data_IF_106266428929
#
_entry.id   IF_106266428929
#
_cell.length_a   1.000
_cell.length_b   1.000
_cell.length_c   1.000
_cell.angle_alpha   90.00
_cell.angle_beta   90.00
_cell.angle_gamma   90.00
#
_symmetry.space_group_name_H-M   'P 1'
#
loop_
_entity.id
_entity.type
_entity.pdbx_description
1 polymer ?
#
# COMPACT_ATOMS: atom_id res chain seq x y z
N UNK A 1 -0.34 -0.40 53.25
CA UNK A 1 -0.73 -1.75 53.99
C UNK A 1 -1.71 -2.12 53.17
N UNK A 2 -2.07 -3.23 52.26
CA UNK A 2 -1.68 -4.29 51.90
C UNK A 2 -1.79 -5.05 50.31
N UNK A 3 -0.81 -5.36 50.24
CA UNK A 3 -0.75 -6.21 48.64
C UNK A 3 -1.10 -7.14 48.81
N UNK A 4 -1.62 -8.36 47.57
CA UNK A 4 -2.12 -9.51 47.35
C UNK A 4 -1.58 -9.72 45.95
N UNK A 5 -0.33 -10.30 45.78
CA UNK A 5 0.44 -10.91 44.87
C UNK A 5 -0.38 -12.22 44.51
N UNK A 6 -0.58 -12.86 43.49
CA UNK A 6 -0.71 -14.34 43.16
C UNK A 6 0.53 -14.44 42.41
N UNK A 7 0.59 -15.47 42.72
CA UNK A 7 2.15 -16.39 42.43
C UNK A 7 1.51 -17.55 41.78
N UNK A 8 1.77 -17.70 40.34
CA UNK A 8 1.71 -19.07 39.56
C UNK A 8 2.72 -19.46 39.02
N UNK A 9 3.18 -20.86 39.68
CA UNK A 9 4.54 -22.03 39.27
C UNK A 9 3.50 -22.82 38.39
N UNK A 10 4.42 -22.72 37.81
CA UNK A 10 5.13 -23.42 36.75
C UNK A 10 4.58 -25.17 36.91
N UNK A 11 4.11 -26.38 35.49
CA UNK A 11 4.33 -27.35 35.56
C UNK A 11 4.78 -27.72 34.34
N UNK A 12 6.29 -27.85 33.62
CA UNK A 12 6.44 -28.25 32.71
C UNK A 12 6.88 -29.77 32.71
N UNK A 13 6.08 -30.81 31.67
CA UNK A 13 6.07 -32.22 31.83
C UNK A 13 6.59 -32.62 30.62
N UNK A 14 8.37 -33.22 31.11
CA UNK A 14 9.02 -33.81 29.62
C UNK A 14 8.73 -35.51 29.51
N UNK A 15 8.08 -35.89 28.86
CA UNK A 15 7.70 -37.44 28.61
C UNK A 15 8.95 -37.85 27.18
N UNK A 16 10.16 -38.54 27.65
CA UNK A 16 10.94 -39.50 27.19
C UNK A 16 10.41 -40.85 27.25
N UNK A 17 10.30 -40.53 25.54
CA UNK A 17 10.31 -42.29 24.71
C UNK A 17 11.24 -42.71 24.22
N UNK A 18 12.12 -43.61 24.67
CA UNK A 18 13.09 -44.53 24.13
C UNK A 18 11.93 -45.56 23.10
N UNK A 19 12.16 -46.04 21.91
CA UNK A 19 12.61 -46.90 21.04
C UNK A 19 13.57 -47.41 20.57
N UNK A 20 13.67 -48.96 20.54
CA UNK A 20 14.66 -49.49 20.39
C UNK A 20 14.95 -49.76 18.54
N UNK A 21 16.51 -50.20 18.42
CA UNK A 21 17.33 -50.93 17.62
C UNK A 21 16.75 -52.02 16.78
N UNK A 22 16.97 -51.86 15.09
CA UNK A 22 16.64 -52.70 13.92
C UNK A 22 18.22 -52.58 13.11
N UNK A 23 18.88 -53.64 13.08
CA UNK A 23 20.04 -54.11 12.40
C UNK A 23 19.26 -54.74 11.14
N UNK A 24 19.82 -54.91 10.10
CA UNK A 24 19.11 -55.44 9.12
C UNK A 24 20.06 -54.84 7.25
N UNK A 25 21.27 -56.05 7.29
CA UNK A 25 21.71 -55.31 5.84
C UNK A 25 21.38 -57.06 5.15
N UNK A 26 21.45 -56.35 3.74
CA UNK A 26 22.21 -57.85 3.01
C UNK A 26 22.33 -57.10 1.30
N UNK A 27 24.04 -57.07 1.23
CA UNK A 27 24.53 -56.97 -0.06
C UNK A 27 24.32 -56.89 -1.56
N UNK A 28 23.94 -56.54 -2.09
CA UNK A 28 23.83 -57.28 -3.78
C UNK A 28 24.95 -56.49 -5.03
N UNK A 29 26.07 -56.78 -4.85
CA UNK A 29 26.88 -56.10 -6.02
C UNK A 29 26.82 -56.86 -6.73
N UNK A 30 25.96 -57.03 -7.99
CA UNK A 30 26.78 -57.61 -9.69
C UNK A 30 27.32 -56.45 -10.80
N UNK A 31 28.19 -57.12 -11.21
CA UNK A 31 29.41 -56.68 -11.87
C UNK A 31 28.88 -56.45 -13.67
N UNK A 32 29.41 -55.40 -14.56
CA UNK A 32 30.19 -55.54 -15.71
C UNK A 32 28.85 -56.14 -17.11
N UNK A 33 28.78 -55.22 -17.89
CA UNK A 33 29.54 -55.43 -19.34
C UNK A 33 28.77 -54.49 -19.86
N UNK A 34 29.78 -53.55 -20.79
CA UNK A 34 30.09 -53.43 -22.23
C UNK A 34 28.97 -53.34 -23.61
N UNK A 35 28.93 -52.35 -24.08
CA UNK A 35 28.78 -52.40 -25.68
C UNK A 35 27.48 -52.60 -26.27
N UNK A 36 27.22 -51.22 -27.12
CA UNK A 36 26.99 -51.31 -28.81
C UNK A 36 25.74 -50.63 -29.17
N UNK A 37 26.24 -49.33 -29.72
CA UNK A 37 25.41 -49.02 -31.13
C UNK A 37 25.22 -49.94 -31.95
N UNK A 38 24.19 -49.96 -33.14
CA UNK A 38 23.90 -48.94 -34.16
C UNK A 38 22.44 -49.16 -34.36
N UNK A 39 21.98 -48.01 -34.96
CA UNK A 39 21.20 -47.26 -36.23
C UNK A 39 19.89 -48.31 -36.15
N UNK A 40 18.77 -47.18 -36.51
CA UNK A 40 18.31 -47.70 -37.57
C UNK A 40 16.51 -47.54 -37.70
N UNK A 41 16.01 -46.77 -38.16
CA UNK A 41 14.58 -46.47 -38.37
C UNK A 41 13.27 -47.21 -38.09
N UNK A 42 12.17 -46.43 -38.06
CA UNK A 42 10.88 -46.64 -38.69
C UNK A 42 9.81 -45.50 -38.30
N UNK A 43 9.45 -44.89 -39.12
CA UNK A 43 8.25 -44.13 -39.74
C UNK A 43 7.29 -44.95 -39.59
N UNK A 44 6.29 -44.83 -38.79
CA UNK A 44 4.95 -45.49 -38.97
C UNK A 44 3.28 -44.14 -38.58
N UNK A 45 3.22 -43.81 -40.16
CA UNK A 45 1.95 -43.37 -40.08
C UNK A 45 0.96 -44.00 -40.15
N UNK A 46 -0.75 -43.61 -39.99
CA UNK A 46 -1.49 -44.59 -40.35
C UNK A 46 -3.24 -44.46 -39.46
N UNK A 47 -4.42 -44.08 -39.96
CA UNK A 47 -4.74 -43.08 -40.19
C UNK A 47 -6.50 -43.23 -39.44
N UNK A 48 -7.22 -42.65 -40.58
CA UNK A 48 -8.51 -41.73 -40.50
C UNK A 48 -9.32 -43.15 -39.78
N UNK A 49 -10.80 -42.76 -39.27
CA UNK A 49 -11.72 -42.63 -39.19
C UNK A 49 -12.94 -41.92 -38.06
N UNK A 50 -13.98 -41.76 -38.29
CA UNK A 50 -15.03 -41.63 -39.49
C UNK A 50 -16.18 -40.84 -39.13
N UNK A 51 -17.36 -40.16 -39.43
CA UNK A 51 -18.34 -39.76 -39.37
C UNK A 51 -19.04 -40.47 -38.63
N UNK A 52 -19.83 -40.30 -37.74
CA UNK A 52 -20.80 -41.35 -37.18
C UNK A 52 -21.92 -39.85 -36.19
N UNK A 53 -23.10 -39.84 -37.19
CA UNK A 53 -24.65 -39.59 -36.86
C UNK A 53 -25.02 -40.36 -36.26
N UNK A 54 -25.99 -39.88 -35.16
CA UNK A 54 -27.31 -40.32 -34.55
C UNK A 54 -27.81 -39.06 -34.10
N UNK A 55 -29.22 -38.83 -34.01
CA UNK A 55 -30.83 -39.05 -33.42
C UNK A 55 -31.13 -38.21 -32.37
N UNK A 56 -31.93 -37.22 -32.33
CA UNK A 56 -32.64 -36.60 -31.44
C UNK A 56 -33.66 -37.84 -30.53
N UNK A 57 -33.17 -37.19 -28.99
CA UNK A 57 -34.52 -37.69 -27.99
C UNK A 57 -35.02 -36.38 -27.27
N UNK A 58 -36.65 -36.44 -27.58
CA UNK A 58 -37.32 -35.34 -27.28
C UNK A 58 -37.34 -34.94 -25.76
N UNK A 59 -37.24 -33.90 -24.38
CA UNK A 59 -37.65 -33.96 -23.12
C UNK A 59 -38.40 -32.33 -23.54
N UNK A 60 -39.41 -32.12 -22.22
CA UNK A 60 -40.33 -31.56 -22.27
C UNK A 60 -40.53 -30.50 -21.55
N UNK A 61 -41.06 -29.24 -21.83
CA UNK A 61 -41.80 -27.90 -22.36
C UNK A 61 -41.26 -27.29 -20.23
N UNK A 62 -40.64 -26.26 -20.16
CA UNK A 62 -40.53 -25.78 -18.84
C UNK A 62 -41.66 -24.31 -19.06
N UNK A 63 -41.90 -24.26 -18.19
CA UNK A 63 -43.31 -23.21 -17.89
C UNK A 63 -42.67 -21.75 -17.67
N UNK A 64 -42.99 -20.67 -18.06
CA UNK A 64 -42.57 -19.44 -17.64
C UNK A 64 -43.09 -19.39 -16.22
N UNK A 65 -41.93 -18.60 -15.48
CA UNK A 65 -41.70 -17.98 -14.52
C UNK A 65 -41.36 -16.60 -14.72
N UNK A 66 -41.88 -15.70 -14.63
CA UNK A 66 -41.93 -13.79 -15.29
C UNK A 66 -40.63 -13.24 -13.71
N UNK A 67 -39.70 -12.62 -14.09
CA UNK A 67 -39.05 -11.44 -13.17
C UNK A 67 -38.87 -10.55 -13.94
N UNK A 68 -39.59 -9.59 -14.24
CA UNK A 68 -39.64 -8.23 -15.32
C UNK A 68 -38.23 -7.20 -14.62
N UNK A 69 -37.13 -7.44 -15.53
CA UNK A 69 -35.90 -6.83 -15.24
C UNK A 69 -36.46 -5.05 -15.78
N UNK A 70 -36.64 -4.37 -14.69
CA UNK A 70 -36.56 -2.80 -15.00
C UNK A 70 -35.92 -2.09 -16.33
N UNK A 71 -36.63 -1.97 -17.60
CA UNK A 71 -35.92 -1.41 -18.18
C UNK A 71 -35.40 -0.25 -18.39
N UNK A 72 -33.64 0.04 -18.57
CA UNK A 72 -33.45 1.26 -18.30
C UNK A 72 -33.77 2.01 -19.55
N UNK A 73 -34.93 2.97 -18.93
CA UNK A 73 -35.11 4.07 -19.39
C UNK A 73 -34.39 4.84 -20.04
N UNK A 74 -33.64 4.66 -21.57
CA UNK A 74 -33.25 6.09 -21.92
C UNK A 74 -33.73 7.43 -21.70
N UNK A 75 -33.06 8.48 -20.96
CA UNK A 75 -33.98 9.53 -20.43
C UNK A 75 -33.85 10.23 -22.27
N UNK A 76 -35.64 10.25 -22.32
CA UNK A 76 -35.92 10.85 -23.29
C UNK A 76 -35.52 12.20 -23.60
N UNK A 77 -35.15 12.87 -24.60
CA UNK A 77 -35.22 14.48 -24.38
C UNK A 77 -36.77 14.76 -25.27
N UNK A 78 -37.03 15.60 -24.12
CA UNK A 78 -38.24 16.36 -23.98
C UNK A 78 -38.00 17.79 -24.42
N UNK A 79 -39.11 17.88 -24.85
CA UNK A 79 -39.58 19.63 -25.56
C UNK A 79 -40.13 20.20 -24.14
N UNK A 80 -39.54 21.57 -23.19
CA UNK A 80 -40.17 22.46 -22.04
C UNK A 80 -41.56 22.81 -23.10
N UNK A 81 -41.89 23.45 -21.72
CA UNK A 81 -43.13 24.88 -22.36
C UNK A 81 -42.79 25.61 -22.90
N UNK A 82 -41.54 26.26 -22.82
CA UNK A 82 -40.62 27.51 -23.19
C UNK A 82 -39.90 26.71 -24.82
N UNK A 83 -40.02 25.76 -25.30
CA UNK A 83 -39.89 25.48 -26.18
C UNK A 83 -38.39 25.12 -25.93
N UNK A 84 -37.66 24.46 -24.71
CA UNK A 84 -36.37 24.19 -25.10
C UNK A 84 -36.40 23.25 -24.81
N UNK A 85 -35.37 21.91 -25.21
CA UNK A 85 -35.02 20.95 -24.98
C UNK A 85 -34.29 20.20 -23.76
N UNK A 86 -34.94 19.77 -23.03
CA UNK A 86 -34.64 18.99 -21.41
C UNK A 86 -34.56 17.79 -21.60
N UNK A 87 -33.39 17.26 -20.86
CA UNK A 87 -32.98 15.73 -20.60
C UNK A 87 -33.64 15.87 -19.08
N UNK A 88 -34.77 15.09 -18.81
CA UNK A 88 -35.24 14.85 -17.01
C UNK A 88 -35.55 15.77 -16.32
N UNK A 89 -36.04 16.98 -17.26
CA UNK A 89 -36.39 18.15 -16.27
C UNK A 89 -34.97 19.35 -16.46
N UNK A 90 -34.01 19.16 -16.94
CA UNK A 90 -32.65 20.22 -17.07
C UNK A 90 -32.71 20.85 -18.45
N UNK A 91 -32.54 21.80 -18.50
CA UNK A 91 -32.23 22.47 -20.05
C UNK A 91 -30.73 21.98 -20.90
N UNK A 92 -31.54 21.76 -21.78
CA UNK A 92 -30.22 21.48 -22.95
C UNK A 92 -28.97 21.94 -23.15
N UNK A 93 -29.05 23.27 -22.99
CA UNK A 93 -28.23 24.96 -22.89
C UNK A 93 -26.97 24.80 -22.04
N UNK A 94 -27.38 23.72 -20.67
CA UNK A 94 -26.35 23.87 -19.54
C UNK A 94 -25.40 22.76 -19.51
N UNK A 95 -25.32 22.00 -20.46
CA UNK A 95 -24.94 20.53 -21.05
C UNK A 95 -24.13 21.65 -22.45
N UNK A 96 -22.48 20.84 -22.36
CA UNK A 96 -21.86 21.15 -23.61
C UNK A 96 -21.80 20.85 -24.64
N UNK A 97 -22.06 21.25 -25.64
CA UNK A 97 -21.97 20.69 -27.06
C UNK A 97 -20.80 19.78 -27.48
N UNK A 98 -19.67 19.81 -26.98
CA UNK A 98 -18.64 19.17 -26.81
C UNK A 98 -17.94 18.89 -25.61
N UNK A 99 -18.63 18.06 -24.51
CA UNK A 99 -17.85 18.59 -23.32
C UNK A 99 -16.05 18.33 -23.10
N UNK A 100 -15.62 16.98 -24.40
CA UNK A 100 -14.33 16.88 -24.81
C UNK A 100 -13.53 18.01 -25.07
N UNK A 101 -13.98 19.03 -26.37
CA UNK A 101 -13.19 19.87 -26.57
C UNK A 101 -12.67 21.13 -25.27
N UNK A 102 -14.09 21.05 -23.99
CA UNK A 102 -13.77 21.97 -23.42
C UNK A 102 -12.78 21.20 -21.87
N UNK A 103 -12.44 20.04 -22.21
CA UNK A 103 -11.30 19.49 -21.29
C UNK A 103 -9.79 19.62 -22.18
N UNK A 104 -9.92 19.56 -23.36
CA UNK A 104 -8.83 20.16 -24.21
C UNK A 104 -8.26 21.48 -23.85
N UNK A 105 -8.91 22.17 -23.62
CA UNK A 105 -8.32 23.90 -23.60
C UNK A 105 -7.99 23.83 -22.35
N UNK A 106 -6.48 24.03 -22.45
CA UNK A 106 -5.50 24.57 -21.23
C UNK A 106 -5.32 25.87 -21.22
N UNK A 107 -5.90 26.74 -21.59
CA UNK A 107 -5.39 28.14 -21.34
C UNK A 107 -5.49 28.50 -20.43
N UNK A 108 -4.44 29.10 -19.53
CA UNK A 108 -4.58 29.51 -18.09
C UNK A 108 -5.05 30.95 -18.14
N UNK A 109 -6.14 31.25 -17.66
CA UNK A 109 -7.07 32.74 -17.81
C UNK A 109 -6.28 32.98 -16.51
N UNK A 110 -5.09 33.96 -16.81
CA UNK A 110 -5.06 35.39 -16.09
C UNK A 110 -3.08 35.74 -16.12
N UNK A 111 -3.10 36.17 -17.22
CA UNK A 111 -2.00 37.33 -17.24
C UNK A 111 -1.87 38.52 -17.87
N UNK A 112 -2.30 39.84 -16.93
CA UNK A 112 -2.32 41.06 -16.86
C UNK A 112 -1.41 41.63 -18.30
N UNK A 113 -1.45 42.44 -18.79
CA UNK A 113 -1.28 42.79 -20.32
C UNK A 113 0.02 43.92 -19.34
N UNK A 114 0.97 43.66 -20.17
CA UNK A 114 2.19 45.33 -20.05
C UNK A 114 1.64 46.35 -21.19
N UNK A 115 2.15 47.74 -20.82
CA UNK A 115 1.77 48.63 -21.74
C UNK A 115 2.94 48.60 -23.39
N UNK A 116 2.37 49.15 -24.40
CA UNK A 116 2.82 49.50 -25.48
C UNK A 116 4.42 50.59 -25.31
N UNK A 117 5.44 50.17 -26.11
CA UNK A 117 5.99 51.34 -26.45
C UNK A 117 7.52 50.91 -25.40
N UNK A 118 8.48 51.09 -25.92
CA UNK A 118 9.57 51.76 -26.64
C UNK A 118 11.18 50.73 -27.01
N UNK A 119 10.90 51.21 -28.40
CA UNK A 119 11.94 50.14 -29.26
C UNK A 119 13.64 50.00 -28.85
N UNK A 120 13.89 49.22 -29.83
CA UNK A 120 15.00 49.13 -29.91
C UNK A 120 16.51 49.67 -30.40
N UNK A 121 17.28 49.46 -29.53
CA UNK A 121 19.30 49.54 -29.54
C UNK A 121 20.25 49.18 -28.95
N UNK A 122 20.90 48.69 -29.98
CA UNK A 122 22.03 47.68 -29.29
C UNK A 122 23.62 48.91 -28.31
N UNK A 123 23.63 48.39 -27.00
CA UNK A 123 25.16 48.10 -26.53
C UNK A 123 25.91 46.96 -26.24
N UNK A 124 26.68 47.03 -27.32
CA UNK A 124 28.13 48.40 -26.72
C UNK A 124 28.63 48.01 -25.55
N UNK A 125 30.16 47.71 -25.73
CA UNK A 125 30.46 47.21 -24.12
C UNK A 125 31.36 48.91 -23.91
N UNK A 126 31.53 48.86 -22.53
CA UNK A 126 32.37 49.96 -21.57
C UNK A 126 32.62 49.50 -20.08
N UNK A 127 33.79 49.61 -20.06
CA UNK A 127 34.26 49.76 -18.65
C UNK A 127 33.93 50.75 -17.35
N UNK A 128 34.41 50.35 -16.56
CA UNK A 128 34.68 51.54 -15.51
C UNK A 128 34.00 51.72 -14.30
N UNK A 129 34.54 51.38 -12.95
CA UNK A 129 34.43 52.34 -11.37
C UNK A 129 34.33 51.84 -10.38
N UNK A 130 35.02 51.29 -9.45
CA UNK A 130 34.94 51.67 -8.19
C UNK A 130 34.91 52.89 -7.29
N UNK A 131 34.19 53.23 -6.28
CA UNK A 131 35.16 52.56 -5.14
C UNK A 131 34.05 52.59 -3.93
N UNK A 132 35.17 52.09 -2.82
CA UNK A 132 34.92 51.77 -1.61
C UNK A 132 34.05 52.59 -0.55
N UNK A 133 34.14 52.97 0.43
CA UNK A 133 35.06 52.31 2.11
C UNK A 133 34.01 51.73 2.55
N UNK A 134 34.10 51.27 4.10
CA UNK A 134 35.03 51.68 5.38
C UNK A 134 35.27 49.98 6.15
N UNK A 135 36.61 49.54 6.80
CA UNK A 135 36.54 48.97 7.80
C UNK A 135 36.53 49.70 8.84
N UNK A 136 36.66 49.20 10.44
CA UNK A 136 36.87 49.27 11.47
C UNK A 136 36.11 49.03 12.77
N UNK A 137 36.02 48.93 13.96
CA UNK A 137 36.54 47.85 14.19
C UNK A 137 35.47 47.51 15.77
N UNK A 138 36.25 46.29 16.18
CA UNK A 138 36.14 45.66 17.48
C UNK A 138 35.10 45.30 18.33
N UNK A 139 34.93 44.01 18.65
CA UNK A 139 35.33 43.68 20.26
C UNK A 139 33.92 42.78 20.77
N UNK A 140 34.63 41.63 21.32
CA UNK A 140 33.81 40.96 22.31
C UNK A 140 32.84 39.31 22.00
N UNK A 141 33.87 38.32 22.76
CA UNK A 141 33.46 36.87 22.62
C UNK A 141 32.43 37.23 23.95
N UNK A 142 31.87 36.85 24.13
CA UNK A 142 31.40 35.45 26.02
C UNK A 142 31.31 34.14 25.31
N UNK A 143 31.54 33.31 26.00
CA UNK A 143 31.33 31.69 26.71
C UNK A 143 29.81 31.31 26.46
N UNK A 144 30.27 29.70 25.83
CA UNK A 144 28.46 29.08 26.55
C UNK A 144 28.42 28.88 28.37
N UNK A 145 27.06 28.64 28.42
CA UNK A 145 27.19 28.40 29.71
C UNK A 145 27.09 26.37 29.69
N UNK A 146 27.83 26.08 30.21
CA UNK A 146 27.90 24.22 30.32
C UNK A 146 27.15 24.08 31.70
N UNK A 147 25.80 23.51 31.83
CA UNK A 147 24.81 23.07 32.86
C UNK A 147 25.09 21.58 33.17
N UNK A 148 25.21 21.80 34.19
CA UNK A 148 25.72 20.76 35.13
C UNK A 148 24.31 19.31 35.53
N UNK A 149 25.42 17.78 35.91
CA UNK A 149 24.69 17.04 35.80
C UNK A 149 24.05 17.29 37.29
N UNK A 150 22.91 16.59 37.89
CA UNK A 150 22.46 15.93 39.32
C UNK A 150 21.58 14.63 38.88
N UNK A 151 21.70 13.43 39.31
CA UNK A 151 21.88 12.98 40.72
C UNK A 151 21.35 12.34 41.19
N UNK A 152 20.21 11.50 40.80
CA UNK A 152 19.47 10.38 42.05
C UNK A 152 17.93 10.69 41.93
N UNK A 153 17.40 9.14 41.50
CA UNK A 153 16.69 8.18 42.42
C UNK A 153 16.29 6.88 41.21
N UNK A 154 16.58 5.92 42.05
CA UNK A 154 16.38 4.92 41.16
C UNK A 154 14.32 4.17 41.01
N UNK A 155 13.98 4.79 40.39
CA UNK A 155 12.72 3.88 40.62
C UNK A 155 13.23 2.39 39.33
N UNK A 156 12.65 0.81 39.55
CA UNK A 156 12.68 -0.07 39.12
C UNK A 156 12.25 -0.13 38.01
N UNK A 157 13.05 -0.81 36.58
CA UNK A 157 12.61 -0.78 35.16
C UNK A 157 11.11 -0.97 35.15
N UNK A 158 10.46 -0.27 34.75
CA UNK A 158 9.13 -0.90 34.45
C UNK A 158 9.58 -1.55 33.19
N UNK A 159 9.09 -2.72 32.91
CA UNK A 159 9.18 -3.78 32.04
C UNK A 159 8.58 -2.95 30.37
N UNK A 160 10.38 -3.14 29.79
CA UNK A 160 10.47 -2.84 28.16
C UNK A 160 9.02 -3.57 27.49
N UNK A 161 8.47 -2.71 26.37
CA UNK A 161 7.62 -3.10 25.81
C UNK A 161 8.03 -4.12 25.00
N UNK A 162 7.82 -5.46 24.60
CA UNK A 162 8.71 -6.42 23.50
C UNK A 162 8.36 -5.73 22.22
N UNK A 163 8.90 -5.36 21.32
CA UNK A 163 9.11 -5.11 19.84
C UNK A 163 9.17 -3.90 19.15
N UNK A 164 9.57 -3.08 19.78
CA UNK A 164 10.00 -1.59 19.06
C UNK A 164 11.04 -1.64 18.22
N UNK A 165 10.45 -1.75 16.59
CA UNK A 165 11.84 -1.85 15.63
C UNK A 165 12.15 -0.15 16.45
N UNK A 166 14.13 -0.57 16.20
CA UNK A 166 14.76 1.16 16.37
C UNK A 166 13.86 2.21 15.62
N UNK A 167 13.81 3.40 16.15
CA UNK A 167 13.29 4.36 15.30
C UNK A 167 14.02 4.81 13.78
N UNK A 168 15.14 4.79 14.29
CA UNK A 168 16.23 4.72 12.97
C UNK A 168 16.18 3.22 11.55
N UNK A 169 15.23 2.16 11.87
CA UNK A 169 15.06 1.44 11.34
C UNK A 169 13.90 1.52 10.36
N UNK A 170 12.81 2.49 10.81
CA UNK A 170 11.76 2.84 9.97
C UNK A 170 12.11 3.87 9.06
N UNK A 171 13.00 4.58 9.04
CA UNK A 171 13.26 5.56 8.40
C UNK A 171 13.75 4.86 6.69
N UNK A 172 15.05 3.58 7.06
CA UNK A 172 15.09 2.83 6.13
C UNK A 172 14.37 1.70 5.18
N UNK A 173 13.10 1.03 6.00
CA UNK A 173 12.46 0.44 5.44
C UNK A 173 11.43 1.44 4.21
N UNK A 174 11.03 2.76 4.94
CA UNK A 174 9.88 3.16 4.27
C UNK A 174 10.03 4.96 4.67
N UNK A 175 10.98 5.69 3.75
CA UNK A 175 11.23 6.79 3.89
C UNK A 175 10.03 7.90 4.49
N UNK A 176 10.44 8.94 5.06
CA UNK A 176 8.89 9.67 5.04
C UNK A 176 8.64 10.18 4.14
N UNK A 177 9.12 10.57 2.91
CA UNK A 177 8.37 10.67 1.76
C UNK A 177 7.85 9.83 0.80
N UNK A 178 7.92 8.83 1.22
CA UNK A 178 7.32 7.50 0.70
C UNK A 178 6.12 7.25 1.67
N UNK A 179 6.50 7.25 2.94
CA UNK A 179 5.35 7.35 3.59
C UNK A 179 4.32 8.20 3.51
N UNK A 180 4.88 9.75 3.44
CA UNK A 180 3.69 10.79 3.36
C UNK A 180 2.97 11.04 1.87
N UNK A 181 3.54 10.03 0.78
CA UNK A 181 3.02 9.97 -0.39
C UNK A 181 2.06 8.97 -0.11
N UNK A 182 2.12 7.61 0.54
CA UNK A 182 1.39 6.99 0.46
C UNK A 182 -0.03 7.09 1.34
N UNK A 183 0.24 7.48 2.15
CA UNK A 183 -1.09 8.47 3.07
C UNK A 183 -1.57 9.27 2.50
N UNK A 184 -0.60 10.51 1.36
CA UNK A 184 -1.80 11.46 0.67
C UNK A 184 -2.60 10.54 -0.10
N UNK A 185 -2.25 9.41 -1.21
CA UNK A 185 -2.89 8.79 -1.93
C UNK A 185 -4.30 8.27 -1.46
N UNK A 186 -3.82 7.22 -0.31
CA UNK A 186 -5.09 6.91 0.48
C UNK A 186 -6.07 8.03 0.75
N UNK A 187 -5.67 9.15 1.57
CA UNK A 187 -6.23 9.94 1.67
C UNK A 187 -7.35 10.85 0.79
N UNK A 188 -6.41 10.57 -0.79
CA UNK A 188 -7.55 11.52 -1.90
C UNK A 188 -8.41 9.79 -2.49
N UNK A 189 -7.91 8.75 -2.50
CA UNK A 189 -8.84 7.86 -2.81
C UNK A 189 -9.83 8.02 -1.86
N UNK A 190 -10.30 7.68 -0.66
CA UNK A 190 -11.02 8.14 0.45
C UNK A 190 -12.03 9.09 0.30
N UNK A 191 -11.20 10.21 -0.02
CA UNK A 191 -12.21 11.34 -0.56
C UNK A 191 -12.90 11.14 -1.59
N UNK A 192 -12.50 10.65 -2.97
CA UNK A 192 -13.29 10.17 -4.07
C UNK A 192 -14.48 8.97 -3.51
N UNK A 193 -13.93 8.15 -2.69
CA UNK A 193 -14.91 7.35 -2.53
C UNK A 193 -16.35 7.75 -1.75
N UNK A 194 -16.12 8.79 -0.34
CA UNK A 194 -16.95 9.41 0.02
C UNK A 194 -17.70 10.36 -0.16
N UNK A 195 -17.49 11.27 -1.39
CA UNK A 195 -18.12 12.00 -2.31
C UNK A 195 -19.80 11.79 -1.93
N UNK A 196 -20.23 10.39 -2.28
CA UNK A 196 -21.48 9.33 -2.36
C UNK A 196 -21.28 8.17 -2.31
N UNK A 197 -22.58 7.89 -1.97
CA UNK A 197 -23.28 6.52 -1.76
C UNK A 197 -22.98 5.74 -2.81
N UNK A 198 -22.96 6.58 -4.25
CA UNK A 198 -22.35 5.96 -5.60
C UNK A 198 -21.17 5.41 -5.35
N UNK A 199 -20.36 6.52 -5.22
CA UNK A 199 -18.80 6.31 -5.50
C UNK A 199 -18.21 5.47 -4.35
N UNK A 200 -18.98 5.13 -3.32
CA UNK A 200 -18.59 4.41 -1.83
C UNK A 200 -18.65 2.81 -2.41
N UNK A 201 -20.26 2.57 -3.15
CA UNK A 201 -20.47 1.44 -3.55
C UNK A 201 -19.11 1.03 -5.06
N UNK A 202 -18.95 1.74 -5.64
CA UNK A 202 -17.88 1.77 -6.70
C UNK A 202 -16.25 1.54 -5.74
N UNK A 203 -16.31 2.03 -5.00
CA UNK A 203 -14.92 2.01 -4.36
C UNK A 203 -15.07 0.42 -3.05
N UNK A 204 -16.43 0.17 -3.00
CA UNK A 204 -16.13 -0.38 -1.90
C UNK A 204 -15.06 -2.19 -1.45
N UNK A 205 -14.38 -2.47 -2.35
CA UNK A 205 -13.53 -3.57 -2.37
C UNK A 205 -12.56 -3.05 -2.33
N UNK A 206 -12.27 -1.62 -2.32
CA UNK A 206 -11.07 -0.63 -2.65
C UNK A 206 -10.44 -0.02 -1.33
N UNK A 207 -11.69 0.20 -0.54
CA UNK A 207 -11.46 0.88 1.17
C UNK A 207 -11.27 -0.23 1.87
N UNK A 208 -11.02 -1.32 2.19
CA UNK A 208 -10.72 -2.12 3.12
C UNK A 208 -9.49 -2.35 3.32
N UNK A 209 -8.69 -2.39 2.41
CA UNK A 209 -7.01 -2.94 2.10
C UNK A 209 -6.71 -1.37 2.23
N UNK A 210 -6.87 0.04 1.68
CA UNK A 210 -6.36 1.28 1.64
C UNK A 210 -6.47 1.86 3.57
N UNK A 211 -7.77 1.39 3.95
CA UNK A 211 -7.98 1.40 5.27
C UNK A 211 -6.72 0.71 6.20
N UNK A 212 -7.00 -0.74 6.09
CA UNK A 212 -5.65 -1.60 6.97
C UNK A 212 -4.29 -0.62 6.67
N UNK A 213 -4.15 0.22 5.24
CA UNK A 213 -2.97 0.03 5.03
C UNK A 213 -2.38 1.83 5.43
N UNK A 214 -3.47 2.19 5.99
CA UNK A 214 -3.63 3.94 6.53
C UNK A 214 -3.33 3.77 8.11
N UNK A 215 -4.06 2.68 8.41
CA UNK A 215 -3.71 2.15 10.40
C UNK A 215 -2.56 1.83 10.53
N UNK A 216 -1.58 0.49 9.56
CA UNK A 216 -0.59 0.71 9.73
C UNK A 216 0.37 1.37 9.03
N UNK A 217 0.39 2.39 8.75
CA UNK A 217 1.14 3.36 7.90
C UNK A 217 1.22 4.44 9.31
N UNK A 218 0.16 4.74 10.09
CA UNK A 218 -0.12 5.55 11.52
C UNK A 218 0.57 5.14 12.51
N UNK A 219 0.55 3.62 12.48
CA UNK A 219 1.09 2.76 13.54
C UNK A 219 2.56 3.47 13.44
N UNK A 220 3.18 3.28 12.38
CA UNK A 220 4.93 3.21 11.65
C UNK A 220 4.84 4.98 12.46
N UNK A 221 4.13 5.74 12.15
CA UNK A 221 4.53 6.97 11.75
C UNK A 221 4.34 8.03 13.57
N UNK A 222 4.08 6.91 14.39
CA UNK A 222 4.35 6.91 15.95
C UNK A 222 5.75 7.13 15.99
N UNK A 223 6.58 5.82 15.86
CA UNK A 223 7.74 5.35 15.99
C UNK A 223 8.51 5.94 14.74
N UNK A 224 8.23 6.53 13.84
CA UNK A 224 8.88 6.99 12.57
C UNK A 224 9.91 8.70 12.86
N UNK A 225 11.06 8.24 12.91
CA UNK A 225 12.00 9.71 13.12
C UNK A 225 12.16 10.60 12.26
N UNK A 226 11.59 10.27 11.00
CA UNK A 226 11.21 11.57 10.27
C UNK A 226 10.51 12.56 10.69
N UNK A 227 10.08 13.63 10.45
CA UNK A 227 9.20 15.14 10.87
C UNK A 227 7.75 15.02 10.10
N UNK A 228 6.82 14.03 10.54
CA UNK A 228 5.21 14.22 10.41
C UNK A 228 4.70 15.42 11.07
N UNK A 229 4.32 16.13 10.55
CA UNK A 229 3.54 17.23 10.76
C UNK A 229 2.01 16.31 12.07
N UNK A 230 1.60 15.81 11.44
CA UNK A 230 0.68 14.78 12.60
C UNK A 230 0.86 13.76 13.54
N UNK A 231 2.22 13.76 13.63
CA UNK A 231 2.84 12.33 14.48
C UNK A 231 2.13 12.67 16.07
N UNK A 232 2.34 13.15 16.34
CA UNK A 232 1.24 13.53 17.44
C UNK A 232 0.27 13.51 18.12
N UNK A 233 -0.90 12.84 16.71
CA UNK A 233 -2.23 12.91 16.38
C UNK A 233 -2.01 11.25 15.67
N UNK A 234 -1.39 10.68 15.88
CA UNK A 234 -0.95 9.72 14.52
C UNK A 234 -1.75 8.33 15.41
N UNK A 235 -1.79 8.44 16.55
CA UNK A 235 -2.46 6.91 17.11
C UNK A 235 -4.16 7.41 16.87
N UNK A 236 -4.43 8.64 16.58
CA UNK A 236 -6.12 8.70 16.40
C UNK A 236 -6.31 8.40 14.93
N UNK A 237 -5.06 8.71 14.29
CA UNK A 237 -5.31 7.78 12.46
C UNK A 237 -5.67 6.42 12.46
N UNK A 238 -4.64 5.89 13.15
CA UNK A 238 -4.38 4.78 13.28
C UNK A 238 -5.71 3.76 13.75
N UNK A 239 -6.35 4.24 15.00
CA UNK A 239 -7.94 3.62 15.30
C UNK A 239 -9.32 4.30 14.74
N UNK A 240 -8.93 5.38 14.04
CA UNK A 240 -9.85 5.93 13.24
C UNK A 240 -9.82 5.44 11.69
N UNK A 241 -8.58 4.31 11.29
CA UNK A 241 -8.03 4.06 10.07
C UNK A 241 -9.00 2.39 10.07
N UNK A 242 -8.75 1.86 11.43
CA UNK A 242 -9.32 0.38 12.11
C UNK A 242 -10.96 0.68 12.14
N UNK A 243 -11.11 1.65 12.35
CA UNK A 243 -12.64 1.38 12.41
C UNK A 243 -13.66 1.60 11.34
N UNK A 244 -12.72 2.13 10.62
CA UNK A 244 -13.76 2.16 8.80
C UNK A 244 -13.98 1.22 8.53
N UNK A 245 -13.02 -0.11 9.00
CA UNK A 245 -13.49 -1.72 8.51
C UNK A 245 -14.00 -2.61 9.77
N UNK A 246 -14.08 -2.03 10.99
CA UNK A 246 -14.22 -2.71 12.05
C UNK A 246 -15.56 -3.74 11.75
N UNK A 247 -16.12 -3.19 10.91
CA UNK A 247 -17.58 -4.51 10.23
C UNK A 247 -17.51 -4.66 8.81
N UNK A 248 -17.51 -5.50 8.47
CA UNK A 248 -17.79 -5.97 6.80
C UNK A 248 -18.65 -4.71 6.12
N UNK A 249 -18.02 -4.13 5.21
CA UNK A 249 -18.52 -3.26 4.44
C UNK A 249 -19.77 -3.95 3.81
N UNK A 250 -21.07 -3.29 3.59
CA UNK A 250 -22.46 -3.60 2.51
C UNK A 250 -22.34 -2.51 1.96
N UNK A 251 -23.10 -2.58 0.48
CA UNK A 251 -23.35 -1.58 -0.37
C UNK A 251 -24.43 -0.80 0.66
N UNK A 252 -24.42 0.49 0.30
CA UNK A 252 -25.62 1.62 0.57
C UNK A 252 -24.94 2.42 2.33
N UNK A 253 -26.32 2.81 2.60
CA UNK A 253 -26.00 4.83 3.21
C UNK A 253 -25.28 4.16 4.88
N UNK A 254 -25.76 2.66 5.21
CA UNK A 254 -25.04 2.47 6.56
C UNK A 254 -23.49 2.22 6.60
N UNK A 255 -22.96 1.16 5.82
CA UNK A 255 -21.71 0.89 5.52
C UNK A 255 -20.68 2.48 4.82
N UNK A 256 -21.40 3.60 4.06
CA UNK A 256 -20.97 4.66 3.54
C UNK A 256 -20.90 5.62 5.03
N UNK A 257 -21.67 5.65 5.92
CA UNK A 257 -21.57 6.41 7.44
C UNK A 257 -20.63 5.62 7.91
N UNK A 258 -20.23 4.80 7.94
CA UNK A 258 -18.46 4.11 8.65
C UNK A 258 -17.68 3.97 8.02
N UNK A 259 -17.48 4.51 7.07
CA UNK A 259 -16.26 4.80 6.64
C UNK A 259 -16.29 6.45 6.42
N UNK A 260 -17.21 7.21 5.96
CA UNK A 260 -17.15 8.79 5.81
C UNK A 260 -16.74 9.24 7.43
N UNK A 261 -17.89 9.35 8.32
CA UNK A 261 -17.64 9.56 9.54
C UNK A 261 -15.90 9.47 10.32
N UNK A 262 -15.26 8.58 10.49
CA UNK A 262 -13.83 8.25 10.74
C UNK A 262 -13.05 9.07 9.69
N UNK A 263 -13.45 8.95 8.42
CA UNK A 263 -12.54 9.70 7.30
C UNK A 263 -12.40 10.77 7.71
N UNK A 264 -13.89 11.56 7.81
CA UNK A 264 -13.94 12.97 8.04
C UNK A 264 -12.69 13.48 9.17
N UNK A 265 -12.80 12.77 10.81
CA UNK A 265 -12.00 13.25 11.40
C UNK A 265 -10.08 13.12 11.24
N UNK A 266 -9.93 11.44 9.97
CA UNK A 266 -9.32 11.40 10.27
C UNK A 266 -8.03 12.70 9.06
N UNK A 267 -9.15 13.41 8.05
CA UNK A 267 -8.62 14.12 6.89
C UNK A 267 -8.40 15.61 7.83
N UNK A 268 -8.88 16.28 8.91
CA UNK A 268 -8.72 17.06 9.72
C UNK A 268 -7.39 16.79 10.38
N UNK A 269 -7.47 15.81 11.41
CA UNK A 269 -5.97 15.65 11.73
C UNK A 269 -4.75 15.28 10.62
N UNK A 270 -5.09 14.98 9.78
CA UNK A 270 -4.15 15.35 8.86
C UNK A 270 -3.77 16.89 8.03
N UNK A 271 -4.74 17.68 8.09
CA UNK A 271 -4.62 18.71 7.95
C UNK A 271 -4.04 19.82 9.30
N UNK A 272 -3.67 19.01 10.37
CA UNK A 272 -3.14 19.42 11.88
C UNK A 272 -3.80 19.95 12.75
N UNK A 273 -5.64 19.51 12.62
CA UNK A 273 -6.49 20.01 13.67
C UNK A 273 -6.87 18.59 14.47
N UNK A 274 -7.20 18.46 15.26
CA UNK A 274 -7.32 17.05 16.40
C UNK A 274 -9.20 17.88 16.44
N UNK A 275 -10.07 16.65 16.17
CA UNK A 275 -11.32 17.27 15.94
C UNK A 275 -11.47 17.11 17.85
N UNK A 276 -12.60 18.21 18.13
CA UNK A 276 -13.23 17.57 19.27
C UNK A 276 -13.86 16.86 19.52
N UNK A 277 -13.74 15.99 20.89
CA UNK A 277 -14.55 14.97 21.21
C UNK A 277 -14.32 13.65 20.74
N UNK A 278 -13.44 13.52 19.85
CA UNK A 278 -12.78 12.48 19.73
C UNK A 278 -12.42 11.62 21.05
N UNK A 279 -13.10 9.70 21.13
CA UNK A 279 -12.33 8.99 22.40
C UNK A 279 -10.84 9.14 22.12
N UNK A 280 -10.24 9.15 23.87
CA UNK A 280 -8.84 9.28 23.70
C UNK A 280 -8.54 7.52 22.88
N UNK A 281 -7.59 7.45 22.34
CA UNK A 281 -6.72 6.33 21.72
C UNK A 281 -5.52 5.99 22.31
N UNK A 282 -5.43 4.83 22.59
CA UNK A 282 -4.62 4.45 23.14
C UNK A 282 -2.89 4.94 22.66
N UNK A 283 -2.21 5.59 23.37
CA UNK A 283 -0.53 5.34 22.97
C UNK A 283 -0.45 4.28 21.79
N UNK A 284 -0.12 2.97 22.30
CA UNK A 284 0.02 1.82 21.50
C UNK A 284 -0.92 0.87 21.57
N UNK A 285 -1.02 0.12 20.25
CA UNK A 285 -1.75 -0.89 19.75
C UNK A 285 -0.69 -1.62 19.39
N UNK A 286 -1.25 -3.46 19.38
CA UNK A 286 -0.24 -4.11 18.16
C UNK A 286 -0.87 -3.88 16.81
N UNK A 287 0.28 -4.15 16.17
CA UNK A 287 -0.34 -3.83 14.66
C UNK A 287 -1.45 -4.72 14.37
N UNK A 288 -1.53 -6.35 14.53
CA UNK A 288 -2.75 -7.30 14.43
C UNK A 288 -4.09 -6.58 14.57
N UNK A 289 -4.59 -5.53 15.56
CA UNK A 289 -5.54 -5.16 16.34
C UNK A 289 -5.80 -4.22 15.11
N UNK A 290 -5.59 -3.32 14.85
CA UNK A 290 -5.68 -2.41 13.76
C UNK A 290 -5.52 -2.93 12.24
N UNK A 291 -4.46 -3.48 11.71
CA UNK A 291 -4.58 -3.93 10.37
C UNK A 291 -4.00 -5.39 9.89
N UNK A 292 -5.63 -5.61 9.81
CA UNK A 292 -5.86 -7.13 9.49
C UNK A 292 -4.68 -7.52 8.23
N UNK A 293 -4.08 -8.98 8.22
CA UNK A 293 -3.28 -9.62 7.65
C UNK A 293 -4.00 -9.51 6.78
N UNK A 294 -5.10 -10.02 6.26
CA UNK A 294 -5.54 -10.51 5.06
C UNK A 294 -6.06 -9.27 3.98
N UNK A 295 -6.62 -8.43 4.53
CA UNK A 295 -6.65 -6.47 4.23
C UNK A 295 -5.32 -6.20 3.71
N UNK A 296 -3.98 -6.20 4.46
CA UNK A 296 -2.77 -5.90 3.97
C UNK A 296 -2.02 -6.94 3.17
N UNK A 297 -2.77 -8.51 3.06
CA UNK A 297 -2.23 -9.00 1.79
C UNK A 297 -3.31 -8.59 -0.20
N UNK A 298 -4.16 -8.14 0.47
CA UNK A 298 -5.12 -7.72 -0.92
C UNK A 298 -4.19 -6.21 -1.09
N UNK A 299 -3.57 -5.23 -0.22
CA UNK A 299 -2.89 -4.18 -0.07
C UNK A 299 -1.24 -4.96 -1.39
N UNK A 300 -0.55 -6.05 -1.15
CA UNK A 300 0.33 -6.25 -1.54
C UNK A 300 0.26 -6.85 -2.79
N UNK A 301 -1.28 -7.63 -3.39
CA UNK A 301 -1.72 -8.23 -4.42
C UNK A 301 -1.97 -6.89 -5.25
N UNK A 302 -2.42 -5.73 -4.70
CA UNK A 302 -2.88 -4.40 -5.39
C UNK A 302 -1.52 -3.87 -5.90
N UNK A 303 -0.59 -3.53 -5.19
CA UNK A 303 0.83 -3.33 -5.62
C UNK A 303 1.67 -3.99 -6.39
N UNK A 304 1.65 -5.77 -6.61
CA UNK A 304 2.81 -6.27 -7.24
C UNK A 304 1.58 -6.46 -8.64
N UNK A 305 0.21 -6.24 -8.47
CA UNK A 305 -0.49 -5.95 -9.86
C UNK A 305 -0.11 -4.67 -10.48
N UNK A 306 0.20 -3.57 -9.79
CA UNK A 306 0.26 -2.34 -10.47
C UNK A 306 1.87 -2.40 -10.93
N UNK A 307 2.69 -2.70 -10.29
CA UNK A 307 4.16 -3.21 -10.59
C UNK A 307 4.30 -3.89 -12.03
N UNK A 308 3.33 -5.08 -12.26
CA UNK A 308 3.32 -5.94 -13.40
C UNK A 308 2.53 -4.89 -14.43
N UNK A 309 2.08 -4.04 -14.19
CA UNK A 309 1.55 -3.11 -15.28
C UNK A 309 2.58 -2.16 -16.14
N UNK A 310 3.05 -1.10 -14.64
CA UNK A 310 3.68 0.13 -14.62
C UNK A 310 4.62 0.06 -14.10
N UNK A 311 5.31 -1.23 -14.22
CA UNK A 311 6.87 -1.16 -14.21
C UNK A 311 7.48 -2.44 -14.76
N UNK A 312 6.57 -3.26 -16.01
CA UNK A 312 7.14 -3.72 -17.12
C UNK A 312 8.41 -4.07 -17.95
N UNK A 313 8.81 -2.34 -17.99
CA UNK A 313 9.30 -2.03 -19.25
C UNK A 313 10.47 -0.82 -18.49
N UNK A 314 11.88 -0.94 -18.59
CA UNK A 314 12.63 0.37 -18.07
C UNK A 314 12.14 1.85 -18.59
N UNK A 315 11.65 1.70 -19.59
CA UNK A 315 10.23 3.29 -20.16
C UNK A 315 9.34 3.00 -18.85
N UNK A 316 8.75 2.24 -19.29
CA UNK A 316 7.75 2.44 -17.69
C UNK A 316 8.93 3.16 -16.33
N UNK A 317 9.47 1.91 -15.97
CA UNK A 317 10.41 2.50 -14.71
C UNK A 317 10.42 3.45 -14.36
N UNK A 318 10.85 4.36 -15.48
CA UNK A 318 11.38 5.48 -15.95
C UNK A 318 10.00 6.81 -15.81
N UNK A 319 9.08 6.37 -16.36
CA UNK A 319 7.52 7.17 -16.64
C UNK A 319 7.54 7.02 -14.96
N UNK A 320 7.02 5.96 -14.27
CA UNK A 320 6.42 5.55 -12.97
C UNK A 320 7.24 5.28 -11.77
N UNK A 321 8.31 6.26 -12.16
CA UNK A 321 9.69 6.17 -10.82
C UNK A 321 9.06 6.10 -9.53
N UNK A 322 8.63 7.49 -9.38
CA UNK A 322 7.94 7.79 -8.10
C UNK A 322 6.91 6.66 -7.39
N UNK A 323 6.02 6.47 -8.17
CA UNK A 323 4.80 5.39 -7.92
C UNK A 323 5.98 3.91 -7.79
N UNK A 324 6.52 3.95 -8.50
CA UNK A 324 7.30 2.24 -8.16
C UNK A 324 8.45 3.04 -7.16
N UNK A 325 9.00 3.45 -6.54
CA UNK A 325 9.24 3.39 -5.60
C UNK A 325 8.57 3.18 -4.34
N UNK A 326 7.30 4.16 -4.45
CA UNK A 326 6.37 4.39 -3.43
C UNK A 326 5.97 3.26 -2.77
N UNK A 327 5.24 2.07 -3.72
CA UNK A 327 5.09 0.77 -4.13
C UNK A 327 5.82 -0.12 -3.46
N UNK A 328 7.52 -0.11 -3.53
CA UNK A 328 8.62 -0.80 -3.29
C UNK A 328 8.19 -0.12 -1.63
N UNK A 329 8.74 0.46 -1.39
CA UNK A 329 8.32 1.23 -0.33
C UNK A 329 7.67 0.60 1.33
N UNK A 330 6.47 0.43 0.71
CA UNK A 330 4.83 -0.29 1.35
C UNK A 330 4.63 -1.93 1.17
N UNK A 331 5.56 -2.31 0.04
CA UNK A 331 5.71 -3.85 0.25
C UNK A 331 6.82 -3.91 1.65
N UNK A 332 7.82 -3.12 1.43
CA UNK A 332 9.04 -2.98 2.74
C UNK A 332 7.77 -3.10 4.10
N UNK A 333 7.34 -2.12 4.17
CA UNK A 333 6.97 -1.43 5.42
C UNK A 333 5.86 -2.66 6.37
N UNK A 334 5.17 -3.51 4.79
CA UNK A 334 4.07 -4.30 5.23
C UNK A 334 5.03 -5.61 5.96
N UNK A 335 6.11 -5.94 4.75
CA UNK A 335 6.56 -7.02 5.15
C UNK A 335 7.47 -7.05 6.29
N UNK A 336 7.85 -5.98 7.24
CA UNK A 336 8.13 -5.69 8.19
C UNK A 336 7.14 -5.98 9.31
N UNK A 337 6.58 -5.02 9.38
CA UNK A 337 4.67 -5.43 10.28
C UNK A 337 4.62 -6.37 10.45
N UNK A 338 4.23 -7.21 9.33
CA UNK A 338 2.99 -8.38 10.14
C UNK A 338 4.40 -9.32 10.43
N UNK A 339 6.31 -9.59 11.01
CA UNK A 339 6.88 -9.87 11.51
C UNK A 339 7.42 -9.35 13.11
N UNK A 340 6.52 -8.03 13.27
CA UNK A 340 6.86 -7.77 14.44
C UNK A 340 5.99 -8.94 15.38
N UNK A 341 6.52 -8.80 16.88
CA UNK A 341 5.56 -9.09 17.94
C UNK A 341 3.92 -9.13 17.99
N UNK A 342 3.65 -9.84 18.79
CA UNK A 342 1.95 -9.23 18.84
C UNK A 342 1.34 -9.64 17.50
N UNK A 343 1.69 -10.04 16.20
CA UNK A 343 1.30 -9.97 14.64
C UNK A 343 1.10 -11.75 14.39
N UNK A 344 1.05 -12.31 15.66
CA UNK A 344 0.87 -13.87 15.34
C UNK A 344 1.95 -14.89 15.13
N UNK A 345 3.25 -14.41 14.49
CA UNK A 345 4.01 -15.41 14.14
C UNK A 345 5.43 -15.20 14.40
N UNK A 346 5.14 -14.96 16.03
CA UNK A 346 6.77 -14.55 16.95
C UNK A 346 7.79 -16.20 16.93
N UNK A 347 6.94 -16.96 16.75
CA UNK A 347 7.44 -18.39 17.06
C UNK A 347 8.04 -18.99 15.41
N UNK A 348 7.27 -18.44 14.42
CA UNK A 348 7.58 -19.12 13.08
C UNK A 348 8.82 -18.52 12.62
N UNK A 349 9.65 -19.23 12.58
CA UNK A 349 11.50 -18.79 11.78
C UNK A 349 11.04 -19.01 10.20
N UNK A 350 10.13 -19.69 9.67
CA UNK A 350 9.96 -20.54 8.29
C UNK A 350 9.16 -19.08 7.65
N UNK A 351 7.87 -18.44 8.36
CA UNK A 351 7.09 -17.19 8.15
C UNK A 351 7.75 -16.38 8.20
N UNK A 352 8.51 -15.93 8.94
CA UNK A 352 9.66 -14.95 9.33
C UNK A 352 10.72 -14.73 7.91
N UNK A 353 10.96 -16.05 7.75
CA UNK A 353 12.42 -15.70 6.65
C UNK A 353 11.64 -15.46 5.18
N UNK A 354 10.48 -15.66 4.74
CA UNK A 354 9.50 -15.21 3.84
C UNK A 354 9.44 -13.98 3.89
N UNK A 355 9.25 -13.50 4.83
CA UNK A 355 8.84 -11.64 4.92
C UNK A 355 9.75 -11.21 5.03
N UNK A 356 10.78 -11.84 5.55
CA UNK A 356 12.50 -10.81 5.56
C UNK A 356 13.13 -10.95 4.16
N UNK A 357 12.57 -12.11 3.18
CA UNK A 357 13.13 -12.01 1.76
C UNK A 357 12.38 -11.33 0.79
N UNK A 358 10.62 -10.94 1.46
CA UNK A 358 10.17 -9.93 0.76
C UNK A 358 10.75 -8.73 1.21
N UNK A 359 11.28 -8.29 2.41
CA UNK A 359 11.53 -7.06 2.70
C UNK A 359 12.54 -6.31 2.36
N UNK A 360 13.93 -7.23 2.00
CA UNK A 360 15.14 -7.33 1.68
C UNK A 360 14.65 -6.95 -0.02
N UNK A 361 14.19 -7.48 -0.73
CA UNK A 361 13.75 -7.77 -2.01
C UNK A 361 12.94 -5.95 -2.53
N UNK A 362 12.07 -5.73 -1.65
CA UNK A 362 11.43 -4.51 -1.71
C UNK A 362 12.40 -3.34 -1.60
N UNK A 363 13.12 -3.23 -0.84
CA UNK A 363 14.81 -2.19 -0.27
C UNK A 363 15.55 -2.40 -1.63
N UNK A 364 15.76 -3.16 -2.38
CA UNK A 364 16.51 -3.30 -3.57
C UNK A 364 15.99 -3.14 -4.57
N UNK A 365 14.36 -3.19 -4.98
CA UNK A 365 13.55 -2.82 -5.91
C UNK A 365 13.52 -1.27 -5.89
N UNK A 366 12.70 -0.27 -4.47
CA UNK A 366 13.24 0.65 -3.88
C UNK A 366 14.98 1.09 -4.47
N UNK A 367 15.98 0.76 -4.43
CA UNK A 367 17.15 1.29 -4.52
C UNK A 367 17.28 1.40 -5.69
N UNK A 368 17.37 0.23 -7.15
CA UNK A 368 17.04 0.08 -8.64
C UNK A 368 16.23 1.14 -9.06
N UNK A 369 15.61 1.45 -8.39
CA UNK A 369 14.66 2.45 -9.18
C UNK A 369 14.69 3.79 -8.88
N UNK A 370 15.53 4.18 -7.65
CA UNK A 370 15.94 5.20 -7.83
C UNK A 370 17.40 5.50 -8.77
N UNK A 371 17.90 4.46 -8.71
CA UNK A 371 18.76 4.71 -9.79
C UNK A 371 18.81 4.60 -11.21
N UNK A 372 17.50 4.22 -11.42
CA UNK A 372 17.36 3.71 -12.70
C UNK A 372 18.00 2.52 -13.62
N UNK A 373 17.82 1.39 -12.23
CA UNK A 373 18.77 0.56 -12.42
C UNK A 373 18.07 -0.69 -13.11
N UNK A 374 17.24 -0.51 -14.43
CA UNK A 374 16.39 -1.84 -14.70
C UNK A 374 16.26 -3.01 -14.50
N UNK A 375 17.78 -3.40 -14.90
CA UNK A 375 17.54 -5.48 -14.72
C UNK A 375 17.68 -5.22 -13.19
N UNK A 376 18.57 -4.31 -12.34
CA UNK A 376 18.29 -4.87 -10.97
C UNK A 376 17.09 -4.68 -10.07
N UNK A 377 15.82 -3.89 -10.57
CA UNK A 377 14.54 -3.46 -10.60
C UNK A 377 14.30 -4.89 -10.88
N UNK A 378 14.34 -5.36 -12.02
CA UNK A 378 13.66 -6.83 -12.42
C UNK A 378 13.81 -7.80 -11.60
N UNK A 379 14.94 -8.13 -11.32
CA UNK A 379 15.60 -9.32 -10.24
C UNK A 379 15.09 -9.09 -9.27
N UNK A 380 15.11 -7.61 -8.61
CA UNK A 380 14.35 -7.46 -7.19
C UNK A 380 13.27 -7.64 -7.10
N UNK A 381 12.17 -7.33 -8.16
CA UNK A 381 10.67 -7.73 -8.33
C UNK A 381 10.22 -8.94 -8.22
N UNK A 382 11.20 -9.92 -9.65
CA UNK A 382 10.90 -11.12 -9.47
C UNK A 382 11.24 -11.80 -7.55
N UNK A 383 12.09 -11.48 -6.86
CA UNK A 383 12.17 -12.00 -5.66
C UNK A 383 11.42 -11.30 -4.94
N UNK A 384 10.65 -10.70 -4.78
CA UNK A 384 9.30 -10.22 -4.45
C UNK A 384 8.00 -11.35 -4.42
N UNK A 385 8.23 -11.47 -5.94
CA UNK A 385 7.10 -12.60 -6.55
C UNK A 385 7.38 -14.26 -6.11
N UNK A 386 8.58 -14.65 -5.86
CA UNK A 386 9.04 -15.61 -4.98
C UNK A 386 8.64 -15.78 -4.35
N UNK A 387 8.72 -14.66 -2.75
CA UNK A 387 8.46 -14.87 -1.73
C UNK A 387 7.35 -14.68 -1.39
N UNK A 388 6.58 -14.33 -2.19
CA UNK A 388 4.96 -13.99 -2.71
C UNK A 388 4.80 -15.62 -2.87
N UNK A 389 4.95 -16.33 -3.29
CA UNK A 389 4.48 -17.91 -3.91
C UNK A 389 5.07 -18.81 -3.11
N UNK A 390 6.04 -18.85 -2.44
CA UNK A 390 6.63 -19.49 -1.23
C UNK A 390 6.46 -19.45 -0.01
N UNK A 391 5.47 -18.24 0.54
CA UNK A 391 4.80 -17.72 1.57
C UNK A 391 3.77 -18.70 1.36
N UNK A 392 2.77 -18.58 -0.11
CA UNK A 392 1.78 -19.37 0.15
C UNK A 392 1.35 -20.36 -0.16
N UNK A 393 2.51 -20.79 -0.56
CA UNK A 393 2.69 -22.57 -0.22
C UNK A 393 2.82 -23.15 0.51
N UNK A 394 3.38 -22.31 1.95
CA UNK A 394 3.23 -23.30 2.93
C UNK A 394 1.81 -22.47 3.65
N UNK A 395 1.42 -21.08 3.68
CA UNK A 395 0.41 -20.42 4.59
C UNK A 395 -0.59 -20.50 4.34
N UNK A 396 -0.47 -20.41 2.68
CA UNK A 396 -2.46 -20.16 2.29
C UNK A 396 -3.59 -20.72 2.43
N UNK A 397 -3.06 -22.03 3.46
CA UNK A 397 -4.52 -23.18 3.36
C UNK A 397 -4.98 -22.93 4.75
#
# INVERSE_FOLDING_TARGET
MIRTSRVVAVLSLAVLGLFAAGCGGASGENDSQKTSAPAGSAEKANPDSESGSTSAAEAPPRTASGDTAPARKSSAVTVGADGRREIDGIPYDVFFDDPLQIAANTQVVGQPAAPPGVGSGPATIGTGGQPAPSVGPDGGTPTPPQSAAAGGSGTPPASTPAGSADASEWQAIIPTEELLAEVKRIRNMLTSATQSVGAFNQSIFQIPPDAATLAMLAGIAIEHPGDIRWKANAKYVRDLAAKMVEKKLMQGRASFKQVEEPFLSIRDILDGNLPAGLPESPEQREFAEVADFGLLMKRLERAEKWLTTNGGSEASVKENADDVVRESAVIAATAKVITLPGYGFEDDDEFKGYADAMLKAAQAMMAAAKKGEFEAFQKARSQVSQACTQCHSSYRN
#
